data_IF_084379616125
#
_entry.id   IF_084379616125
#
_cell.length_a   1.000
_cell.length_b   1.000
_cell.length_c   1.000
_cell.angle_alpha   90.00
_cell.angle_beta   90.00
_cell.angle_gamma   90.00
#
_symmetry.space_group_name_H-M   'P 1'
#
loop_
_entity.id
_entity.type
_entity.pdbx_description
1 polymer ?
#
# COMPACT_ATOMS: atom_id res chain seq x y z
N UNK A 1 -5.51 -14.67 -10.85
CA UNK A 1 -6.52 -15.34 -9.98
C UNK A 1 -6.49 -15.00 -8.86
N UNK A 2 -7.25 -14.45 -7.99
CA UNK A 2 -6.69 -14.14 -6.78
C UNK A 2 -6.64 -15.21 -5.63
N UNK A 3 -7.43 -16.31 -5.91
CA UNK A 3 -7.02 -17.55 -5.13
C UNK A 3 -6.26 -18.59 -5.25
N UNK A 4 -4.88 -18.02 -5.99
CA UNK A 4 -3.54 -18.53 -5.89
C UNK A 4 -2.57 -17.86 -4.76
N UNK A 5 -3.11 -16.95 -4.97
CA UNK A 5 -2.30 -15.93 -3.80
C UNK A 5 -2.85 -15.31 -2.74
N UNK A 6 -3.79 -14.56 -2.61
CA UNK A 6 -4.47 -14.55 -1.41
C UNK A 6 -6.37 -15.59 -1.42
N UNK A 7 -6.07 -15.81 -0.18
CA UNK A 7 -7.85 -15.99 0.14
C UNK A 7 -8.76 -14.75 0.41
N UNK A 8 -10.07 -15.26 0.47
CA UNK A 8 -10.89 -14.49 0.45
C UNK A 8 -10.45 -13.57 2.27
N UNK A 9 -10.55 -14.54 2.89
CA UNK A 9 -10.46 -14.01 4.72
C UNK A 9 -8.76 -13.18 4.33
N UNK A 10 -7.67 -13.71 3.71
CA UNK A 10 -6.52 -12.81 4.11
C UNK A 10 -6.94 -11.36 3.75
N UNK A 11 -7.94 -11.25 2.20
CA UNK A 11 -8.11 -10.30 1.93
C UNK A 11 -8.94 -9.28 2.73
N UNK A 12 -10.14 -9.50 3.74
CA UNK A 12 -10.61 -9.41 5.06
C UNK A 12 -9.73 -8.89 6.14
N UNK A 13 -8.52 -9.77 6.09
CA UNK A 13 -7.55 -8.94 7.27
C UNK A 13 -6.82 -8.28 6.78
N UNK A 14 -6.27 -7.95 5.52
CA UNK A 14 -5.58 -7.28 5.11
C UNK A 14 -6.04 -5.37 5.08
N UNK A 15 -7.62 -5.64 4.93
CA UNK A 15 -8.42 -4.63 4.73
C UNK A 15 -8.40 -3.74 6.42
N UNK A 16 -8.45 -5.25 7.30
CA UNK A 16 -8.46 -4.50 8.70
C UNK A 16 -7.03 -4.35 9.16
N UNK A 17 -6.28 -4.71 8.65
CA UNK A 17 -4.88 -4.44 9.06
C UNK A 17 -4.68 -2.66 8.26
N UNK A 18 -5.05 -2.25 7.15
CA UNK A 18 -4.94 -0.68 6.69
C UNK A 18 -6.20 -0.18 7.51
N UNK A 19 -6.97 -0.30 8.24
CA UNK A 19 -7.73 0.02 9.08
C UNK A 19 -7.21 0.63 10.16
N UNK A 20 -6.52 -0.76 10.79
CA UNK A 20 -5.59 -0.38 11.93
C UNK A 20 -4.47 0.52 11.61
N UNK A 21 -3.46 0.36 10.92
CA UNK A 21 -2.19 1.15 10.46
C UNK A 21 -2.97 2.88 10.03
N UNK A 22 -4.07 2.86 10.05
CA UNK A 22 -4.35 4.58 9.72
C UNK A 22 -4.95 4.96 10.79
N UNK A 23 -5.45 4.19 11.80
CA UNK A 23 -5.86 4.88 13.37
C UNK A 23 -5.28 5.97 13.86
N UNK A 24 -4.32 5.78 14.14
CA UNK A 24 -3.50 6.93 14.22
C UNK A 24 -2.69 7.67 14.42
N UNK A 25 -2.96 8.04 12.28
CA UNK A 25 -2.25 9.38 11.40
C UNK A 25 -3.46 9.87 10.66
N UNK A 26 -2.59 10.74 9.60
CA UNK A 26 -3.55 10.96 8.82
C UNK A 26 -3.56 10.69 7.54
N UNK A 27 -2.50 9.52 7.35
CA UNK A 27 -2.17 9.09 6.17
C UNK A 27 -2.96 8.34 5.67
N UNK A 28 -2.90 7.72 4.33
CA UNK A 28 -4.07 6.93 3.65
C UNK A 28 -3.30 5.47 3.00
N UNK A 29 -3.78 4.34 3.33
CA UNK A 29 -2.97 3.43 2.39
C UNK A 29 -3.67 2.77 2.06
N UNK A 30 -3.35 2.15 0.36
CA UNK A 30 -4.29 1.78 -0.40
C UNK A 30 -3.51 0.15 -0.93
N UNK A 31 -4.03 -0.96 -1.51
CA UNK A 31 -3.19 -1.71 -2.32
C UNK A 31 -4.16 -2.28 -3.38
N UNK A 32 -3.40 -2.63 -4.55
CA UNK A 32 -4.17 -2.12 -5.59
C UNK A 32 -3.32 -3.77 -6.40
N UNK A 33 -4.40 -4.85 -6.69
CA UNK A 33 -4.06 -6.09 -6.94
C UNK A 33 -4.26 -6.44 -8.80
N UNK A 34 -3.25 -6.25 -9.82
CA UNK A 34 -3.69 -5.55 -10.94
C UNK A 34 -3.16 -7.54 -11.69
N UNK A 35 -3.53 -7.77 -12.48
CA UNK A 35 -3.46 -8.62 -13.65
C UNK A 35 -3.39 -8.74 -14.59
N UNK A 36 -2.63 -7.59 -15.46
CA UNK A 36 -2.59 -7.41 -16.40
C UNK A 36 -1.49 -8.16 -16.94
N UNK A 37 -1.04 -8.51 -18.16
CA UNK A 37 -0.45 -9.29 -18.71
C UNK A 37 0.77 -8.31 -19.85
N UNK A 38 0.75 -6.71 -19.24
CA UNK A 38 1.48 -6.02 -20.34
C UNK A 38 2.31 -6.11 -19.40
N UNK A 39 3.89 -5.59 -20.15
CA UNK A 39 4.66 -5.12 -19.10
C UNK A 39 4.91 -3.43 -19.06
N UNK A 40 4.01 -3.27 -18.18
CA UNK A 40 4.26 -1.53 -18.07
C UNK A 40 3.53 -1.09 -16.63
N UNK A 41 3.95 -2.29 -15.42
CA UNK A 41 3.65 -2.01 -13.78
C UNK A 41 3.76 -0.83 -13.18
N UNK A 42 4.90 -0.09 -13.47
CA UNK A 42 5.07 1.35 -13.02
C UNK A 42 4.35 2.35 -13.40
N UNK A 43 4.17 2.51 -14.81
CA UNK A 43 2.88 3.41 -15.11
C UNK A 43 1.61 3.00 -14.75
N UNK A 44 1.14 1.93 -14.55
CA UNK A 44 -0.24 1.34 -14.46
C UNK A 44 -0.26 1.98 -12.81
N UNK A 45 0.93 1.54 -12.16
CA UNK A 45 1.02 2.06 -10.48
C UNK A 45 0.28 3.63 -10.48
N UNK A 46 1.43 4.32 -11.27
CA UNK A 46 1.05 5.68 -11.25
C UNK A 46 -0.53 6.13 -11.73
N UNK A 47 -1.11 5.86 -12.36
CA UNK A 47 -2.20 5.70 -13.38
C UNK A 47 -2.99 5.40 -12.26
N UNK A 48 -3.05 4.35 -11.82
CA UNK A 48 -4.47 4.17 -10.48
C UNK A 48 -4.09 4.73 -8.68
N UNK A 49 -3.09 4.97 -9.12
CA UNK A 49 -2.62 6.31 -7.91
C UNK A 49 -3.39 7.38 -8.13
N UNK A 50 -3.32 8.43 -9.15
CA UNK A 50 -4.62 9.26 -9.62
C UNK A 50 -5.67 9.09 -10.05
N UNK A 51 -6.13 7.89 -9.98
CA UNK A 51 -7.05 7.29 -10.14
C UNK A 51 -8.29 7.21 -9.15
N UNK A 52 -7.33 6.52 -8.09
CA UNK A 52 -7.92 6.35 -6.39
C UNK A 52 -7.98 7.44 -5.91
N UNK A 53 -7.32 8.78 -6.70
CA UNK A 53 -7.80 10.25 -5.69
C UNK A 53 -6.29 10.17 -5.18
N UNK A 54 -5.67 9.59 -4.67
CA UNK A 54 -4.23 8.98 -3.87
C UNK A 54 -3.51 10.28 -3.75
N UNK A 55 -3.35 11.68 -4.58
CA UNK A 55 -2.72 12.76 -5.02
C UNK A 55 -3.57 13.62 -4.03
N UNK A 56 -4.93 13.56 -3.74
CA UNK A 56 -6.06 14.54 -3.08
C UNK A 56 -5.83 14.54 -1.98
N UNK A 57 -5.11 13.69 -1.13
CA UNK A 57 -4.90 13.80 0.50
C UNK A 57 -4.46 15.49 1.43
N UNK A 58 -4.82 16.12 1.95
CA UNK A 58 -4.61 16.93 2.46
C UNK A 58 -3.26 17.28 2.87
N UNK A 59 -1.97 16.18 3.59
CA UNK A 59 -0.95 16.21 4.41
C UNK A 59 -0.23 15.16 2.80
N UNK A 60 -0.79 15.16 1.38
CA UNK A 60 0.02 14.41 0.50
C UNK A 60 0.33 13.06 1.14
N UNK A 61 -0.04 12.70 2.26
CA UNK A 61 0.84 11.63 2.69
C UNK A 61 0.16 9.90 1.90
N UNK A 62 -0.09 9.46 0.91
CA UNK A 62 -0.88 8.67 0.72
C UNK A 62 0.25 7.59 0.40
N UNK A 63 -0.03 6.15 0.64
CA UNK A 63 1.01 5.32 0.01
C UNK A 63 -0.06 4.21 -0.95
N UNK A 64 0.45 3.47 -2.20
CA UNK A 64 -0.18 3.11 -2.57
C UNK A 64 1.35 1.77 -2.69
N UNK A 65 0.37 0.64 -2.76
CA UNK A 65 1.27 -0.83 -2.75
C UNK A 65 0.06 -1.64 -4.17
N UNK A 66 1.07 -1.30 -5.27
CA UNK A 66 0.65 -2.00 -6.23
C UNK A 66 1.02 -2.96 -6.26
N UNK A 67 0.27 -4.37 -6.77
CA UNK A 67 0.98 -5.57 -7.16
C UNK A 67 0.66 -6.35 -7.97
N UNK A 68 1.67 -6.97 -8.90
CA UNK A 68 1.16 -8.07 -9.88
C UNK A 68 1.82 -9.07 -9.42
N UNK A 69 1.02 -10.40 -8.93
CA UNK A 69 1.31 -11.23 -8.69
C UNK A 69 1.86 -12.43 -9.70
N UNK A 70 1.03 -12.10 -10.98
CA UNK A 70 1.62 -13.16 -11.79
C UNK A 70 2.84 -12.49 -12.54
N UNK A 71 2.94 -11.03 -12.94
CA UNK A 71 4.28 -10.95 -13.42
C UNK A 71 5.62 -10.66 -12.15
N UNK A 72 5.08 -11.11 -11.11
CA UNK A 72 5.91 -10.87 -9.70
C UNK A 72 6.60 -9.59 -9.79
N UNK A 73 5.52 -8.67 -10.10
CA UNK A 73 5.68 -7.14 -10.00
C UNK A 73 5.39 -6.52 -8.15
N UNK A 74 6.14 -5.46 -8.05
CA UNK A 74 5.86 -4.73 -6.87
C UNK A 74 5.75 -3.12 -7.37
N UNK A 75 5.73 -2.00 -7.15
CA UNK A 75 5.52 -0.64 -7.12
C UNK A 75 4.69 0.44 -6.13
N UNK A 76 6.09 0.39 -5.17
CA UNK A 76 5.19 1.60 -3.98
C UNK A 76 5.54 2.43 -4.27
N UNK A 77 4.41 3.07 -4.22
CA UNK A 77 4.21 5.25 -4.27
C UNK A 77 3.78 5.71 -3.07
N UNK A 78 4.61 5.86 -2.89
CA UNK A 78 4.34 7.15 -1.16
C UNK A 78 4.69 8.73 -1.83
N UNK A 79 2.90 9.45 -1.77
CA UNK A 79 3.21 10.96 -1.72
C UNK A 79 3.97 11.71 -1.89
N UNK A 80 4.48 12.80 -1.83
CA UNK A 80 5.63 14.09 -1.76
C UNK A 80 5.53 13.63 -0.14
N UNK A 81 4.06 14.15 0.88
CA UNK A 81 4.44 14.55 2.07
C UNK A 81 5.25 13.31 2.63
N UNK A 82 4.69 12.12 2.77
CA UNK A 82 5.06 11.03 2.90
C UNK A 82 7.01 10.83 2.99
N UNK A 83 6.56 11.16 1.00
CA UNK A 83 7.91 10.69 0.65
C UNK A 83 9.36 11.81 1.16
N UNK A 84 9.13 12.69 1.80
CA UNK A 84 9.73 13.70 1.79
C UNK A 84 10.16 13.64 3.85
N UNK A 85 9.41 12.91 4.26
CA UNK A 85 9.66 12.32 5.94
C UNK A 85 10.39 11.02 5.39
N UNK A 86 10.55 10.05 5.23
CA UNK A 86 10.81 8.78 5.20
C UNK A 86 11.79 8.41 4.01
N UNK A 87 12.43 9.18 2.94
CA UNK A 87 13.43 9.08 2.03
C UNK A 87 13.34 7.68 1.15
N UNK A 88 13.93 7.66 -0.07
CA UNK A 88 13.69 6.67 -0.88
C UNK A 88 14.44 5.86 -0.39
N UNK A 89 15.48 5.37 0.80
CA UNK A 89 16.25 4.36 1.18
C UNK A 89 14.64 3.59 1.96
N UNK A 90 13.89 3.92 2.52
CA UNK A 90 12.82 3.18 3.48
C UNK A 90 12.06 2.34 1.82
N UNK A 91 11.82 2.95 1.15
CA UNK A 91 10.63 2.77 0.20
C UNK A 91 11.80 1.01 -0.37
N UNK A 92 13.10 1.81 -0.57
CA UNK A 92 13.89 0.26 -1.08
C UNK A 92 13.70 -0.61 -0.32
N UNK A 93 14.05 -0.79 1.20
CA UNK A 93 14.18 -1.26 1.75
C UNK A 93 13.01 -2.11 1.85
N UNK A 94 11.42 -1.49 2.44
CA UNK A 94 10.26 -2.41 1.67
C UNK A 94 9.84 -2.51 1.02
N UNK A 95 10.12 -2.57 -0.32
CA UNK A 95 10.00 -3.21 -1.66
C UNK A 95 11.16 -4.91 -1.50
N UNK A 96 12.15 -4.18 -1.28
CA UNK A 96 13.64 -5.30 -1.09
C UNK A 96 13.12 -6.90 -0.09
N UNK A 97 12.09 -6.19 0.94
CA UNK A 97 11.74 -7.49 1.96
C UNK A 97 10.49 -8.12 1.39
N UNK A 98 9.33 -7.34 0.71
CA UNK A 98 7.92 -7.69 0.20
C UNK A 98 8.57 -8.83 -1.10
N UNK A 99 9.77 -8.43 -2.03
CA UNK A 99 9.66 -8.84 -3.24
C UNK A 99 10.40 -9.98 -2.34
N UNK A 100 11.22 -10.25 -1.59
CA UNK A 100 11.98 -11.09 -0.93
C UNK A 100 11.11 -12.89 -0.38
N UNK A 101 9.85 -12.16 -0.08
CA UNK A 101 8.87 -12.55 0.86
C UNK A 101 7.99 -13.25 -0.34
N UNK A 102 7.81 -12.32 -1.36
CA UNK A 102 6.81 -12.92 -2.17
C UNK A 102 7.00 -14.40 -2.70
N UNK A 103 8.71 -14.32 -3.19
CA UNK A 103 9.41 -15.05 -3.98
C UNK A 103 9.41 -16.51 -3.05
N UNK A 104 9.26 -16.43 -1.69
CA UNK A 104 9.15 -17.79 -0.65
C UNK A 104 7.26 -18.34 -0.86
N UNK A 105 6.67 -17.53 -1.55
CA UNK A 105 5.41 -17.83 -1.47
C UNK A 105 4.43 -16.71 -0.24
N UNK A 106 5.11 -16.09 0.57
CA UNK A 106 4.49 -15.29 1.65
C UNK A 106 3.46 -14.08 1.52
N UNK A 107 2.52 -14.07 0.47
CA UNK A 107 1.85 -13.00 0.02
C UNK A 107 1.64 -12.15 1.23
N UNK A 108 0.62 -13.16 1.55
CA UNK A 108 -0.58 -12.16 2.76
C UNK A 108 0.54 -11.31 4.02
N UNK A 109 1.56 -12.26 4.46
CA UNK A 109 2.28 -11.86 5.72
C UNK A 109 3.13 -10.94 4.80
N UNK A 110 3.43 -10.86 4.14
CA UNK A 110 4.53 -9.65 3.41
C UNK A 110 3.76 -8.16 3.14
N UNK A 111 2.64 -8.38 2.94
CA UNK A 111 1.89 -7.11 2.74
C UNK A 111 0.83 -6.50 3.89
N UNK A 112 0.96 -7.49 4.89
CA UNK A 112 0.35 -7.20 6.24
C UNK A 112 1.63 -6.56 6.85
N UNK A 113 2.64 -7.10 7.03
CA UNK A 113 3.79 -6.49 7.77
C UNK A 113 4.40 -4.94 6.98
N UNK A 114 4.42 -5.17 5.97
CA UNK A 114 4.39 -3.83 5.21
C UNK A 114 3.54 -2.86 5.76
N UNK A 115 2.20 -3.07 5.25
CA UNK A 115 0.82 -2.16 5.69
C UNK A 115 1.29 -1.50 7.57
N UNK A 116 1.33 -2.61 8.14
CA UNK A 116 1.10 -2.52 9.46
C UNK A 116 2.79 -1.46 9.72
N UNK A 117 4.17 -1.86 9.30
CA UNK A 117 5.00 -0.61 9.39
C UNK A 117 4.67 0.82 8.87
N UNK A 118 4.23 0.35 7.65
CA UNK A 118 4.01 2.07 6.85
C UNK A 118 3.27 2.84 8.05
N UNK A 119 2.41 1.85 8.37
CA UNK A 119 1.18 2.86 9.62
C UNK A 119 1.95 3.31 10.95
N UNK A 120 3.14 2.47 10.96
CA UNK A 120 3.90 3.48 12.32
C UNK A 120 4.66 3.85 11.95
N UNK A 121 5.28 4.82 10.70
CA UNK A 121 6.10 5.78 9.87
C UNK A 121 5.17 6.81 9.67
N UNK A 122 3.37 6.73 9.27
CA UNK A 122 2.40 7.53 9.16
C UNK A 122 2.33 7.92 10.47
N UNK A 123 1.60 7.53 11.91
CA UNK A 123 1.99 7.53 12.80
C UNK A 123 2.96 8.90 13.23
N UNK A 124 4.05 8.52 12.57
CA UNK A 124 5.63 9.19 13.53
C UNK A 124 5.40 10.60 13.20
N UNK A 125 5.47 10.73 11.59
CA UNK A 125 5.34 12.30 11.10
C UNK A 125 4.17 12.89 10.56
N UNK A 126 2.88 12.00 11.13
CA UNK A 126 1.49 12.66 10.51
C UNK A 126 -0.06 12.05 11.72
N UNK A 127 0.67 12.13 13.00
CA UNK A 127 -0.32 11.77 13.93
C UNK A 127 -1.77 12.72 13.99
N UNK A 128 -2.81 11.50 14.66
CA UNK A 128 -3.79 11.89 14.04
C UNK A 128 -4.30 13.30 15.40
N UNK A 129 -4.78 15.21 15.25
CA UNK A 129 -5.13 15.61 16.47
C UNK A 129 -5.97 15.68 15.91
N UNK A 130 -6.84 15.35 16.89
CA UNK A 130 -8.69 15.40 17.30
C UNK A 130 -9.21 14.33 15.94
N UNK A 131 -10.35 14.52 15.79
CA UNK A 131 -10.79 13.84 14.83
C UNK A 131 -10.02 13.45 13.55
N UNK A 132 -10.32 12.15 13.37
CA UNK A 132 -9.87 11.44 12.05
C UNK A 132 -10.68 11.20 10.82
N UNK A 133 -10.30 12.43 10.40
CA UNK A 133 -11.13 12.17 8.69
C UNK A 133 -10.72 10.98 7.71
N UNK A 134 -11.46 10.02 7.65
CA UNK A 134 -10.75 8.61 6.76
C UNK A 134 -11.28 9.46 5.38
N UNK A 135 -9.75 10.04 3.98
CA UNK A 135 -10.30 10.56 3.27
C UNK A 135 -10.44 9.54 2.01
N UNK A 136 -9.90 8.56 2.09
CA UNK A 136 -10.39 7.82 1.22
C UNK A 136 -10.31 5.93 1.43
N UNK A 137 -11.36 4.98 1.10
CA UNK A 137 -11.53 4.04 1.32
C UNK A 137 -10.76 2.85 1.99
N UNK A 138 -10.54 1.83 2.31
CA UNK A 138 -9.49 1.10 2.77
C UNK A 138 -9.82 0.19 2.14
N UNK A 139 -10.53 -0.04 1.41
CA UNK A 139 -10.98 -1.29 0.70
C UNK A 139 -9.34 -1.25 -0.06
N UNK A 140 -9.33 -3.03 -0.67
CA UNK A 140 -8.70 -3.52 -1.45
C UNK A 140 -9.02 -3.36 -3.01
N UNK A 141 -8.26 -2.50 -3.74
CA UNK A 141 -8.83 -2.70 -5.68
C UNK A 141 -8.27 -3.53 -6.28
N UNK A 142 -9.04 -3.53 -7.16
CA UNK A 142 -8.25 -4.74 -8.30
C UNK A 142 -8.71 -4.49 -9.83
N UNK A 143 -7.51 -4.48 -10.47
CA UNK A 143 -7.69 -4.30 -12.23
C UNK A 143 -7.16 -5.42 -12.99
#
# INVERSE_FOLDING_TARGET
MMGNYLTNQQIVSLVEAIQSAEDHSTGEIRVHIDSNTENRNAKTAFEVFRELCMDKTADRNAVLFHVNFEQKYLTIIGDVGIHAKVHQSYWDHLHDYITAEFAKGNYYQALKSAILETGLELKKYFPVEGENPNQLPNEITFS
#
